data_IF_410777052641
#
_entry.id   IF_410777052641
#
_cell.length_a   1.000
_cell.length_b   1.000
_cell.length_c   1.000
_cell.angle_alpha   90.00
_cell.angle_beta   90.00
_cell.angle_gamma   90.00
#
_symmetry.space_group_name_H-M   'P 1'
#
loop_
_entity.id
_entity.type
_entity.pdbx_description
1 polymer ?
#
# COMPACT_ATOMS: atom_id res chain seq x y z
N UNK A 1 -11.78 -0.87 24.35
CA UNK A 1 -11.10 0.46 24.88
C UNK A 1 -11.51 1.23 24.23
N UNK A 2 -11.41 2.58 24.94
CA UNK A 2 -12.21 3.87 24.26
C UNK A 2 -10.42 4.43 23.11
N UNK A 3 -11.04 5.09 22.50
CA UNK A 3 -10.35 5.39 21.50
C UNK A 3 -9.20 6.62 21.68
N UNK A 4 -9.34 7.31 22.88
CA UNK A 4 -8.71 7.91 23.64
C UNK A 4 -7.22 7.07 24.36
N UNK A 5 -7.87 6.01 25.05
CA UNK A 5 -6.62 5.16 25.57
C UNK A 5 -5.69 4.72 24.39
N UNK A 6 -6.07 4.07 23.56
CA UNK A 6 -5.37 3.86 21.96
C UNK A 6 -4.56 4.93 21.60
N UNK A 7 -4.81 6.29 21.50
CA UNK A 7 -4.03 7.06 21.05
C UNK A 7 -3.02 7.36 22.53
N UNK A 8 -3.53 7.35 23.68
CA UNK A 8 -2.40 7.19 24.42
C UNK A 8 -1.38 6.32 24.73
N UNK A 9 -1.66 4.81 24.14
CA UNK A 9 -0.96 3.33 24.21
C UNK A 9 0.08 3.79 23.36
N UNK A 10 -0.22 4.45 21.81
CA UNK A 10 0.47 4.46 20.52
C UNK A 10 1.24 5.56 20.74
N UNK A 11 0.86 6.71 21.01
CA UNK A 11 1.57 7.88 21.58
C UNK A 11 2.65 7.80 22.48
N UNK A 12 2.52 6.70 23.53
CA UNK A 12 3.41 6.22 24.51
C UNK A 12 4.59 5.09 24.06
N UNK A 13 3.97 4.14 22.94
CA UNK A 13 5.00 3.30 22.19
C UNK A 13 5.54 4.14 21.07
N UNK A 14 5.34 5.26 20.36
CA UNK A 14 5.89 5.75 19.22
C UNK A 14 6.75 6.55 19.46
N UNK A 15 8.34 5.58 20.54
CA UNK A 15 9.31 6.46 20.77
C UNK A 15 10.31 5.21 21.11
N UNK A 16 11.73 5.78 20.50
CA UNK A 16 12.73 4.28 20.50
C UNK A 16 13.02 3.68 21.88
N UNK A 17 13.17 4.65 23.00
CA UNK A 17 14.02 4.37 24.38
C UNK A 17 13.18 3.98 25.00
N UNK A 18 11.52 4.62 24.48
CA UNK A 18 10.60 4.08 25.40
C UNK A 18 10.08 2.37 24.78
N UNK A 19 9.94 1.36 23.54
CA UNK A 19 10.05 0.66 22.96
C UNK A 19 11.35 -0.06 23.79
N UNK A 20 12.60 0.26 24.51
CA UNK A 20 13.68 -0.38 24.68
C UNK A 20 13.37 -0.65 26.13
N UNK A 21 13.00 0.70 26.62
CA UNK A 21 12.11 0.18 28.12
C UNK A 21 11.28 -0.89 28.39
N UNK A 22 10.28 -0.62 27.71
CA UNK A 22 8.95 -1.94 27.77
C UNK A 22 9.77 -2.82 27.39
N UNK A 23 10.35 -3.64 26.43
CA UNK A 23 11.07 -4.69 25.63
C UNK A 23 12.09 -5.00 27.34
N UNK A 24 12.88 -3.97 27.96
CA UNK A 24 13.74 -4.42 28.76
C UNK A 24 12.71 -5.38 30.25
N UNK A 25 12.07 -4.59 30.60
CA UNK A 25 10.43 -4.72 31.32
C UNK A 25 10.05 -5.81 30.87
N UNK A 26 9.81 -6.49 29.39
CA UNK A 26 9.30 -7.53 29.26
C UNK A 26 9.53 -8.74 29.96
N UNK A 27 11.50 -8.51 29.63
CA UNK A 27 12.15 -9.79 29.99
C UNK A 27 11.82 -10.15 31.95
N UNK A 28 12.09 -9.14 32.33
CA UNK A 28 11.90 -9.02 34.41
C UNK A 28 11.79 -7.58 34.38
N UNK A 29 10.70 -7.01 35.54
CA UNK A 29 10.61 -5.96 35.97
C UNK A 29 12.06 -5.62 36.99
N UNK A 30 12.23 -4.84 36.56
CA UNK A 30 13.66 -3.66 36.81
C UNK A 30 13.20 -2.19 37.69
N UNK A 31 14.27 -1.77 38.10
CA UNK A 31 14.60 -0.10 39.08
C UNK A 31 15.55 0.87 38.07
N UNK A 32 14.81 1.88 38.49
CA UNK A 32 15.52 3.32 37.05
C UNK A 32 16.93 3.04 36.76
N UNK A 33 18.00 2.57 37.82
CA UNK A 33 19.16 3.01 37.37
C UNK A 33 19.42 1.15 36.95
N UNK A 34 19.46 0.70 37.05
CA UNK A 34 19.43 -0.52 36.29
C UNK A 34 18.69 -0.62 34.47
N UNK A 35 17.80 0.03 34.63
CA UNK A 35 17.09 0.21 32.76
C UNK A 35 18.29 1.22 32.69
N UNK A 36 18.36 2.47 33.32
CA UNK A 36 19.13 3.77 32.69
C UNK A 36 20.58 2.78 32.27
N UNK A 37 21.58 2.44 33.39
CA UNK A 37 22.66 1.49 32.98
C UNK A 37 22.50 0.32 31.53
N UNK A 38 21.46 -0.50 31.51
CA UNK A 38 21.46 -1.49 30.24
C UNK A 38 21.11 -0.81 29.29
N UNK A 39 20.51 0.64 29.04
CA UNK A 39 19.70 1.39 27.88
C UNK A 39 20.79 2.44 27.49
N UNK A 40 21.95 2.74 28.30
CA UNK A 40 22.83 3.87 28.11
C UNK A 40 22.60 4.97 28.11
N UNK A 41 21.62 4.98 28.90
CA UNK A 41 19.98 6.18 29.30
C UNK A 41 20.61 7.00 30.11
N UNK A 42 20.57 8.66 30.55
CA UNK A 42 20.40 8.77 32.13
C UNK A 42 19.24 8.87 32.71
N UNK A 43 19.36 8.49 33.93
CA UNK A 43 18.31 8.08 34.97
C UNK A 43 16.97 8.97 34.55
N UNK A 44 17.64 10.40 34.53
CA UNK A 44 16.51 11.48 34.25
C UNK A 44 15.65 11.12 33.09
N UNK A 45 16.08 10.82 31.79
CA UNK A 45 15.11 10.66 30.57
C UNK A 45 15.11 9.46 31.15
N UNK A 46 15.32 8.30 31.75
CA UNK A 46 14.65 6.93 31.90
C UNK A 46 13.30 7.46 32.91
N UNK A 47 13.52 7.81 33.67
CA UNK A 47 12.33 8.35 35.02
C UNK A 47 11.39 9.06 34.13
N UNK A 48 11.51 9.95 33.04
CA UNK A 48 10.66 10.96 32.63
C UNK A 48 10.04 9.92 31.38
N UNK A 49 10.55 9.09 30.52
CA UNK A 49 10.13 8.28 29.82
C UNK A 49 9.07 7.15 30.93
N UNK A 50 9.46 6.64 31.83
CA UNK A 50 8.22 5.59 32.72
C UNK A 50 7.33 6.61 33.33
N UNK A 51 7.63 8.06 33.22
CA UNK A 51 6.17 8.46 33.82
C UNK A 51 5.30 8.57 32.55
N UNK A 52 5.33 8.74 31.10
CA UNK A 52 5.21 8.79 30.10
C UNK A 52 4.25 7.16 29.86
N UNK A 53 5.17 6.17 30.08
CA UNK A 53 4.35 4.90 30.14
C UNK A 53 3.35 4.35 31.13
N UNK A 54 3.66 4.89 32.39
CA UNK A 54 2.81 4.87 33.57
C UNK A 54 1.71 5.57 33.33
N UNK A 55 1.66 6.45 32.71
CA UNK A 55 -0.17 7.54 32.39
C UNK A 55 -0.58 7.16 31.37
N UNK A 56 0.14 6.22 30.65
CA UNK A 56 -0.53 5.50 29.69
C UNK A 56 -0.89 4.16 30.00
N UNK A 57 -0.79 3.67 31.38
CA UNK A 57 -1.42 2.43 31.71
C UNK A 57 0.10 1.41 31.24
N UNK A 58 0.82 1.86 30.23
CA UNK A 58 1.56 0.77 29.86
C UNK A 58 2.61 -0.19 31.30
N UNK A 59 3.06 0.29 32.28
CA UNK A 59 3.85 0.22 33.41
C UNK A 59 3.11 0.50 34.85
N UNK A 60 3.70 -0.36 35.63
CA UNK A 60 3.19 0.30 36.64
C UNK A 60 4.70 0.32 38.27
N UNK A 61 4.46 0.87 39.19
CA UNK A 61 5.52 1.00 40.28
C UNK A 61 5.33 0.38 41.23
N UNK A 62 6.14 -0.68 41.80
CA UNK A 62 6.02 -1.33 43.31
C UNK A 62 7.28 -0.66 44.14
N UNK A 63 7.16 -0.52 45.49
CA UNK A 63 7.93 0.04 46.42
C UNK A 63 8.60 -1.46 47.08
N UNK A 64 9.91 -2.09 46.92
CA UNK A 64 10.73 -3.29 46.74
C UNK A 64 11.78 -3.06 47.85
N UNK A 65 11.45 -3.37 49.00
CA UNK A 65 12.63 -3.09 50.22
C UNK A 65 13.21 -1.55 49.79
N UNK A 66 13.97 -1.13 49.53
CA UNK A 66 14.86 -0.11 49.08
C UNK A 66 14.96 0.43 48.02
N UNK A 67 14.34 0.01 46.73
CA UNK A 67 14.08 0.07 45.77
C UNK A 67 12.48 0.21 44.84
N UNK A 68 12.46 0.83 43.90
CA UNK A 68 11.11 1.45 43.51
C UNK A 68 11.27 0.17 41.84
N UNK A 69 10.55 -0.38 41.67
CA UNK A 69 10.47 -1.70 40.78
C UNK A 69 9.47 -1.23 40.03
N UNK A 70 9.64 -0.98 38.69
CA UNK A 70 9.01 -0.87 37.75
C UNK A 70 8.74 -2.31 36.97
N UNK A 71 7.01 -2.62 36.29
CA UNK A 71 6.22 -3.83 35.99
C UNK A 71 5.77 -3.19 34.85
N UNK A 72 5.87 -4.32 33.87
CA UNK A 72 4.33 -4.13 32.70
C UNK A 72 3.47 -4.09 33.26
N UNK A 73 2.33 -4.13 32.53
CA UNK A 73 1.10 -3.89 32.58
C UNK A 73 0.59 -4.87 31.85
N UNK A 74 0.60 -6.48 31.61
CA UNK A 74 0.50 -7.84 30.40
C UNK A 74 -0.46 -7.41 30.15
N UNK A 75 -1.64 -7.30 31.08
CA UNK A 75 -3.12 -6.85 30.08
C UNK A 75 -3.30 -6.25 29.04
N UNK A 76 -2.87 -5.08 28.74
CA UNK A 76 -2.40 -4.41 27.68
C UNK A 76 -1.45 -4.94 26.80
N UNK A 77 -0.33 -6.02 26.64
CA UNK A 77 0.22 -6.27 25.78
C UNK A 77 -0.18 -7.88 25.48
N UNK A 78 -1.32 -8.26 26.13
CA UNK A 78 -2.16 -9.34 25.78
C UNK A 78 -3.22 -9.04 24.66
N UNK A 79 -3.41 -7.59 24.19
CA UNK A 79 -4.13 -6.90 23.50
C UNK A 79 -3.60 -6.72 21.70
N UNK A 80 -4.34 -7.12 20.99
CA UNK A 80 -4.18 -7.08 19.64
C UNK A 80 -4.15 -5.85 19.01
N UNK A 81 -3.37 -5.95 17.81
CA UNK A 81 -3.34 -4.97 16.88
C UNK A 81 -4.83 -4.32 16.80
N UNK A 82 -5.55 -5.11 16.29
CA UNK A 82 -7.22 -5.20 15.86
C UNK A 82 -8.09 -4.43 17.21
N UNK A 83 -7.47 -5.37 18.13
CA UNK A 83 -8.33 -4.38 19.49
C UNK A 83 -7.87 -3.03 19.67
N UNK A 84 -6.81 -2.50 19.81
CA UNK A 84 -6.18 -1.19 19.83
C UNK A 84 -6.89 -0.37 18.64
N UNK A 85 -6.85 -0.89 17.60
CA UNK A 85 -7.78 -0.11 16.03
C UNK A 85 -9.10 0.05 15.97
N UNK A 86 -10.01 -1.49 16.73
CA UNK A 86 -11.41 -1.52 16.59
C UNK A 86 -12.15 -0.68 17.89
N UNK A 87 -12.53 0.91 17.54
CA UNK A 87 -13.60 1.43 18.23
C UNK A 87 -14.56 1.39 17.85
N UNK A 88 -15.75 1.80 19.10
CA UNK A 88 -16.81 1.89 18.95
C UNK A 88 -16.98 3.02 17.83
N UNK A 89 -17.38 2.95 16.55
CA UNK A 89 -17.75 4.08 15.73
C UNK A 89 -18.87 4.37 15.88
N UNK A 90 -19.30 5.78 16.93
CA UNK A 90 -20.61 6.49 16.97
C UNK A 90 -21.15 7.15 15.91
N UNK A 91 -20.17 7.76 15.21
CA UNK A 91 -20.27 7.70 14.10
C UNK A 91 -20.48 7.05 12.38
N UNK A 92 -20.63 5.78 12.70
CA UNK A 92 -20.76 5.05 11.65
C UNK A 92 -21.53 5.14 11.12
N UNK A 93 -23.13 5.72 11.22
CA UNK A 93 -24.11 5.54 10.68
C UNK A 93 -24.52 7.03 9.72
N UNK A 94 -23.37 8.34 10.49
CA UNK A 94 -23.53 9.19 9.42
C UNK A 94 -22.16 9.34 8.38
N UNK A 95 -21.68 8.32 8.45
CA UNK A 95 -20.05 8.42 7.77
C UNK A 95 -21.20 7.33 6.44
N UNK A 96 -22.05 6.37 7.16
CA UNK A 96 -22.62 5.38 5.83
C UNK A 96 -23.68 6.33 5.53
N UNK A 97 -24.32 7.53 6.09
CA UNK A 97 -25.18 8.42 5.13
C UNK A 97 -24.24 8.95 3.96
N UNK A 98 -23.31 9.64 4.50
CA UNK A 98 -22.13 10.88 3.65
C UNK A 98 -21.88 9.52 2.54
N UNK A 99 -21.38 8.62 2.51
CA UNK A 99 -21.89 7.37 1.38
C UNK A 99 -22.60 7.52 0.40
N UNK A 100 -23.48 7.19 1.01
CA UNK A 100 -24.82 6.70 0.46
C UNK A 100 -24.95 8.40 -0.37
N UNK A 101 -25.42 9.15 0.00
CA UNK A 101 -25.41 10.74 -0.23
C UNK A 101 -24.80 10.89 -1.71
N UNK A 102 -23.59 10.62 -1.46
CA UNK A 102 -22.41 10.45 -2.44
C UNK A 102 -22.59 10.01 -3.98
N UNK A 103 -22.98 8.32 -3.56
CA UNK A 103 -23.09 7.17 -4.80
C UNK A 103 -24.85 7.40 -5.22
N UNK A 104 -25.80 8.36 -4.37
CA UNK A 104 -27.16 8.81 -5.23
C UNK A 104 -26.61 10.00 -6.12
N UNK A 105 -25.90 10.77 -5.50
CA UNK A 105 -24.94 12.13 -6.47
C UNK A 105 -24.81 11.79 -7.88
N UNK A 106 -24.07 10.87 -7.74
CA UNK A 106 -23.61 9.92 -8.73
C UNK A 106 -24.32 9.36 -9.78
N UNK A 107 -24.97 8.72 -9.44
CA UNK A 107 -26.12 8.14 -9.74
C UNK A 107 -27.14 9.02 -10.63
N UNK A 108 -27.71 10.29 -9.88
CA UNK A 108 -28.34 11.11 -10.61
C UNK A 108 -27.86 12.00 -11.48
N UNK A 109 -26.43 11.87 -11.54
CA UNK A 109 -26.13 12.90 -12.79
C UNK A 109 -25.51 12.43 -13.79
N UNK A 110 -25.30 10.88 -13.89
CA UNK A 110 -25.15 9.79 -14.65
C UNK A 110 -26.40 8.86 -15.47
N UNK A 111 -28.04 8.62 -14.88
CA UNK A 111 -28.78 8.25 -14.92
C UNK A 111 -30.41 8.95 -14.80
N UNK A 112 -30.82 9.08 -15.85
CA UNK A 112 -32.36 9.47 -16.23
C UNK A 112 -33.29 8.81 -16.05
N UNK A 113 -34.30 8.76 -16.14
CA UNK A 113 -35.63 8.20 -16.22
C UNK A 113 -35.15 6.58 -16.30
N UNK A 114 -34.53 5.97 -15.28
CA UNK A 114 -33.74 4.75 -15.50
C UNK A 114 -32.85 4.17 -16.17
N UNK A 115 -32.38 5.00 -17.35
CA UNK A 115 -31.97 4.46 -18.26
C UNK A 115 -30.26 5.65 -17.89
N UNK A 116 -29.09 5.06 -18.33
CA UNK A 116 -27.74 5.45 -18.12
C UNK A 116 -27.49 6.23 -19.27
N UNK A 117 -27.50 7.45 -19.12
CA UNK A 117 -26.84 8.79 -19.91
C UNK A 117 -25.65 8.59 -21.08
N UNK A 118 -24.56 8.18 -19.54
CA UNK A 118 -23.16 8.02 -20.27
C UNK A 118 -22.59 7.22 -18.90
N UNK A 119 -21.38 6.23 -20.06
CA UNK A 119 -20.43 6.06 -18.57
C UNK A 119 -19.69 7.35 -18.38
N UNK A 120 -19.00 6.81 -17.09
CA UNK A 120 -17.99 8.06 -16.58
C UNK A 120 -16.95 7.63 -16.75
N UNK A 121 -15.56 8.57 -17.15
CA UNK A 121 -14.40 8.55 -17.09
C UNK A 121 -13.48 7.78 -15.91
N UNK A 122 -13.86 8.34 -14.62
CA UNK A 122 -13.54 7.90 -13.55
C UNK A 122 -13.71 6.32 -13.10
N UNK A 123 -12.84 5.58 -13.03
CA UNK A 123 -12.84 4.14 -12.51
C UNK A 123 -14.38 3.94 -11.08
N UNK A 124 -13.75 4.77 -10.62
CA UNK A 124 -14.59 4.66 -9.27
C UNK A 124 -15.82 4.56 -9.33
N UNK A 125 -16.69 5.71 -10.18
CA UNK A 125 -17.74 6.38 -10.60
C UNK A 125 -18.36 5.01 -11.55
N UNK A 126 -17.24 4.31 -12.27
CA UNK A 126 -17.72 3.09 -13.37
C UNK A 126 -18.54 2.05 -12.50
N UNK A 127 -17.28 1.79 -11.61
CA UNK A 127 -17.70 0.77 -10.25
C UNK A 127 -19.61 1.00 -9.71
N UNK A 128 -20.02 2.29 -8.98
CA UNK A 128 -20.55 2.89 -8.40
C UNK A 128 -21.88 2.51 -9.73
N UNK A 129 -21.48 3.12 -10.87
CA UNK A 129 -22.71 2.75 -11.72
C UNK A 129 -22.99 1.06 -12.37
N UNK A 130 -21.94 0.49 -12.41
CA UNK A 130 -21.77 -0.68 -12.53
C UNK A 130 -22.72 -1.93 -11.08
N UNK A 131 -22.70 -1.15 -10.10
CA UNK A 131 -23.07 -1.37 -8.91
C UNK A 131 -24.71 -1.19 -8.92
N UNK A 132 -24.66 -0.39 -9.38
CA UNK A 132 -26.44 0.10 -9.89
C UNK A 132 -26.90 -1.05 -10.83
N UNK A 133 -26.44 -0.99 -11.88
CA UNK A 133 -26.68 -2.15 -13.09
C UNK A 133 -27.15 -3.67 -12.39
N UNK A 134 -26.01 -3.89 -11.25
CA UNK A 134 -26.05 -5.38 -11.09
C UNK A 134 -27.44 -5.57 -10.82
N UNK A 135 -27.71 -4.20 -9.64
CA UNK A 135 -29.26 -4.72 -9.02
C UNK A 135 -30.26 -5.24 -9.63
N UNK A 136 -30.23 -5.25 -10.80
CA UNK A 136 -31.32 -5.73 -11.93
C UNK A 136 -30.76 -7.35 -12.34
N UNK A 137 -30.15 -7.64 -11.89
CA UNK A 137 -29.77 -8.91 -11.84
C UNK A 137 -29.71 -9.90 -10.48
N UNK A 138 -30.00 -11.02 -10.49
CA UNK A 138 -30.12 -12.26 -9.65
C UNK A 138 -28.90 -13.17 -9.23
N UNK A 139 -28.79 -12.99 -7.70
CA UNK A 139 -27.55 -13.86 -7.69
C UNK A 139 -27.28 -15.20 -7.85
N UNK A 140 -28.59 -15.87 -7.74
CA UNK A 140 -28.85 -17.57 -8.50
C UNK A 140 -28.41 -17.76 -9.67
N UNK A 141 -29.05 -16.74 -10.75
CA UNK A 141 -29.13 -16.79 -11.70
C UNK A 141 -27.59 -16.66 -12.81
N UNK A 142 -27.89 -17.99 -13.96
CA UNK A 142 -27.21 -18.24 -14.77
C UNK A 142 -27.60 -17.68 -15.84
N UNK A 143 -26.97 -16.37 -16.62
CA UNK A 143 -27.69 -15.34 -17.45
C UNK A 143 -27.06 -16.33 -19.27
N UNK A 144 -27.90 -16.61 -20.02
CA UNK A 144 -26.91 -16.67 -21.17
C UNK A 144 -26.52 -15.15 -22.26
N UNK A 145 -25.63 -15.26 -22.80
CA UNK A 145 -25.18 -14.17 -23.66
C UNK A 145 -26.87 -12.81 -24.26
N UNK A 146 -27.58 -13.64 -24.67
CA UNK A 146 -28.91 -13.26 -25.25
C UNK A 146 -29.81 -12.11 -24.30
N UNK A 147 -29.48 -13.16 -22.67
CA UNK A 147 -30.68 -12.48 -21.71
C UNK A 147 -29.89 -11.49 -20.94
N UNK A 148 -28.60 -11.64 -20.66
CA UNK A 148 -27.69 -10.46 -19.98
C UNK A 148 -27.90 -9.18 -21.13
N UNK A 149 -27.46 -9.39 -22.43
CA UNK A 149 -28.09 -8.26 -22.95
C UNK A 149 -29.04 -7.32 -22.92
N UNK A 150 -30.24 -8.36 -23.56
CA UNK A 150 -31.62 -7.63 -23.26
C UNK A 150 -31.81 -6.91 -21.75
N UNK A 151 -31.35 -7.55 -20.70
CA UNK A 151 -31.09 -7.08 -19.05
C UNK A 151 -30.35 -5.43 -19.54
N UNK A 152 -29.31 -5.10 -20.14
CA UNK A 152 -28.63 -4.31 -20.00
C UNK A 152 -29.44 -3.27 -21.17
N UNK A 153 -29.92 -3.61 -21.92
CA UNK A 153 -30.42 -2.86 -23.15
C UNK A 153 -31.23 -2.42 -22.41
N UNK A 154 -32.06 -2.36 -21.66
CA UNK A 154 -33.17 -1.67 -20.91
C UNK A 154 -32.74 -0.29 -20.42
N UNK A 155 -31.57 -0.25 -20.06
CA UNK A 155 -30.81 0.72 -19.16
C UNK A 155 -29.60 1.32 -20.19
N UNK A 156 -28.67 0.39 -21.28
CA UNK A 156 -28.10 1.24 -21.59
C UNK A 156 -27.63 0.47 -23.00
N UNK A 157 -27.78 1.03 -24.23
CA UNK A 157 -27.69 0.53 -25.84
C UNK A 157 -26.48 -0.23 -25.50
N UNK A 158 -25.10 0.77 -25.48
CA UNK A 158 -23.85 -0.26 -25.42
C UNK A 158 -23.55 -1.46 -24.44
N UNK A 159 -24.10 -2.66 -24.71
CA UNK A 159 -24.32 -3.10 -23.87
C UNK A 159 -23.23 -4.24 -23.74
N UNK A 160 -22.65 -4.10 -24.79
CA UNK A 160 -21.51 -5.06 -25.17
C UNK A 160 -20.14 -4.24 -23.94
N UNK A 161 -19.86 -3.15 -23.86
CA UNK A 161 -18.97 -1.95 -23.04
C UNK A 161 -19.59 -2.84 -21.76
N UNK A 162 -20.92 -2.41 -21.07
CA UNK A 162 -21.17 -2.57 -19.78
C UNK A 162 -20.66 -4.13 -19.23
N UNK A 163 -21.53 -4.99 -20.73
CA UNK A 163 -21.07 -7.00 -20.09
C UNK A 163 -19.38 -6.97 -20.14
N UNK A 164 -18.46 -6.26 -20.84
CA UNK A 164 -16.83 -6.53 -20.79
C UNK A 164 -16.69 -5.72 -19.28
N UNK A 165 -16.90 -4.23 -19.18
CA UNK A 165 -16.78 -4.03 -17.97
C UNK A 165 -17.52 -4.62 -16.16
N UNK A 166 -18.08 -5.50 -16.65
CA UNK A 166 -18.55 -6.78 -15.58
C UNK A 166 -17.98 -7.40 -15.35
N UNK A 167 -17.11 -8.42 -16.18
CA UNK A 167 -16.25 -9.14 -16.38
C UNK A 167 -14.91 -8.86 -15.58
N UNK A 168 -14.41 -7.33 -16.45
CA UNK A 168 -13.57 -7.02 -16.02
C UNK A 168 -13.01 -6.46 -14.78
N UNK A 169 -14.39 -5.92 -14.18
CA UNK A 169 -13.95 -5.55 -12.83
C UNK A 169 -14.61 -6.89 -11.89
N UNK A 170 -15.03 -7.98 -11.85
CA UNK A 170 -15.29 -9.13 -11.55
C UNK A 170 -16.08 -8.85 -10.45
N UNK A 171 -17.04 -8.29 -11.59
CA UNK A 171 -18.64 -8.65 -10.84
C UNK A 171 -19.49 -9.52 -11.04
N UNK A 172 -19.41 -9.94 -12.00
CA UNK A 172 -19.79 -11.25 -12.91
C UNK A 172 -19.03 -11.99 -13.11
N UNK A 173 -18.60 -13.22 -13.32
CA UNK A 173 -17.88 -14.87 -14.55
C UNK A 173 -18.70 -14.60 -15.58
N UNK A 174 -18.10 -14.83 -16.52
CA UNK A 174 -17.99 -15.73 -18.12
C UNK A 174 -17.50 -17.23 -18.02
N UNK A 175 -18.25 -18.15 -18.22
CA UNK A 175 -18.16 -19.21 -18.20
C UNK A 175 -18.91 -19.87 -19.85
N UNK A 176 -18.29 -20.66 -21.34
CA UNK A 176 -19.01 -21.09 -22.41
C UNK A 176 -20.15 -20.31 -22.45
N UNK A 177 -20.41 -18.58 -22.77
CA UNK A 177 -21.39 -18.09 -23.13
C UNK A 177 -22.47 -17.79 -21.87
N UNK A 178 -22.38 -18.13 -20.74
CA UNK A 178 -22.96 -17.83 -19.71
C UNK A 178 -22.25 -16.93 -18.55
N UNK A 179 -23.18 -16.20 -18.13
CA UNK A 179 -22.65 -15.08 -17.25
C UNK A 179 -23.66 -15.13 -15.94
N UNK A 180 -22.84 -15.25 -14.58
CA UNK A 180 -22.97 -15.25 -13.18
C UNK A 180 -22.45 -14.39 -12.71
N UNK A 181 -23.45 -14.01 -11.39
CA UNK A 181 -22.66 -12.79 -10.62
C UNK A 181 -22.14 -13.28 -9.74
N UNK A 182 -21.03 -13.23 -9.35
CA UNK A 182 -19.79 -13.54 -8.57
C UNK A 182 -20.20 -13.81 -7.08
N UNK A 183 -19.78 -14.71 -6.38
CA UNK A 183 -20.05 -15.10 -5.08
C UNK A 183 -19.59 -14.67 -4.43
N UNK A 184 -18.76 -13.53 -4.03
CA UNK A 184 -18.06 -12.88 -3.83
C UNK A 184 -18.72 -11.58 -3.21
N UNK A 185 -20.77 -11.27 -3.70
CA UNK A 185 -21.14 -10.13 -4.19
C UNK A 185 -22.54 -10.72 -3.43
N UNK A 186 -23.49 -10.75 -2.93
CA UNK A 186 -24.86 -10.79 -2.57
C UNK A 186 -25.49 -9.12 -2.83
N UNK A 187 -26.74 -9.43 -3.22
CA UNK A 187 -27.33 -8.56 -3.42
C UNK A 187 -28.57 -8.66 -2.40
N UNK A 188 -28.51 -8.04 -1.55
CA UNK A 188 -29.34 -7.77 -0.30
C UNK A 188 -31.06 -7.98 -0.76
N UNK A 189 -32.10 -9.06 0.57
CA UNK A 189 -33.49 -9.07 -0.04
C UNK A 189 -34.36 -8.13 0.20
N UNK A 190 -33.17 -6.59 0.27
CA UNK A 190 -34.10 -5.13 0.06
C UNK A 190 -33.97 -4.74 -1.34
N UNK A 191 -33.45 -5.08 -2.53
CA UNK A 191 -32.99 -5.08 -3.79
C UNK A 191 -31.87 -3.92 -3.93
N UNK A 192 -31.53 -3.06 -3.17
CA UNK A 192 -30.55 -1.75 -3.00
C UNK A 192 -29.47 -2.16 -2.35
N UNK A 193 -28.93 -2.66 -1.77
CA UNK A 193 -27.22 -2.75 -1.62
C UNK A 193 -26.77 -4.48 -2.18
N UNK A 194 -25.76 -3.94 -2.03
CA UNK A 194 -24.73 -5.05 -3.17
C UNK A 194 -23.73 -5.14 -1.53
N UNK A 195 -23.60 -6.16 -1.20
CA UNK A 195 -22.69 -6.91 0.21
C UNK A 195 -21.68 -7.50 -0.51
N UNK A 196 -20.38 -7.30 0.01
CA UNK A 196 -19.77 -8.55 -0.27
C UNK A 196 -19.11 -9.66 0.56
N UNK A 197 -19.51 -10.56 0.67
CA UNK A 197 -19.73 -11.58 1.77
C UNK A 197 -18.65 -12.39 2.13
N UNK A 198 -17.61 -12.38 1.13
CA UNK A 198 -16.43 -13.07 1.47
C UNK A 198 -15.69 -12.68 2.18
N UNK A 199 -15.41 -12.74 3.53
CA UNK A 199 -14.60 -12.30 4.63
C UNK A 199 -14.26 -13.91 5.03
N UNK A 200 -14.07 -14.98 3.97
CA UNK A 200 -13.38 -16.02 4.35
C UNK A 200 -11.72 -15.32 3.48
N UNK A 201 -11.16 -14.96 4.36
CA UNK A 201 -9.43 -15.94 4.80
C UNK A 201 -9.59 -16.91 3.64
N UNK A 202 -8.30 -16.71 2.21
CA UNK A 202 -8.12 -18.05 1.81
C UNK A 202 -7.64 -19.08 2.72
N UNK A 203 -8.90 -19.97 2.43
CA UNK A 203 -8.26 -21.46 3.41
C UNK A 203 -7.57 -21.79 1.84
N UNK A 204 -6.67 -21.90 1.72
CA UNK A 204 -5.59 -22.58 1.16
C UNK A 204 -5.82 -24.25 1.73
N UNK A 205 -6.01 -24.91 0.60
CA UNK A 205 -6.50 -26.41 0.48
C UNK A 205 -4.53 -26.97 1.53
N UNK A 206 -5.36 -27.74 2.73
CA UNK A 206 -4.01 -27.66 3.40
C UNK A 206 -3.68 -29.47 2.74
N UNK A 207 -2.78 -28.73 1.57
CA UNK A 207 -1.67 -30.03 1.92
C UNK A 207 -0.97 -29.68 2.90
N UNK A 208 -0.33 -30.63 3.50
CA UNK A 208 0.74 -30.89 4.64
C UNK A 208 2.04 -30.65 3.79
N UNK A 209 2.59 -29.77 3.37
CA UNK A 209 4.00 -29.58 3.27
C UNK A 209 4.68 -28.43 2.77
N UNK A 210 4.41 -27.26 3.37
CA UNK A 210 5.19 -26.12 3.28
C UNK A 210 4.78 -24.82 3.92
N UNK A 211 4.85 -25.02 5.27
CA UNK A 211 4.69 -23.84 6.43
C UNK A 211 5.80 -23.32 6.38
N UNK A 212 7.31 -24.23 6.59
CA UNK A 212 8.48 -23.82 6.76
C UNK A 212 9.02 -23.04 5.58
N UNK A 213 8.60 -23.43 4.39
CA UNK A 213 9.10 -22.18 3.45
C UNK A 213 8.48 -20.89 2.99
N UNK A 214 7.72 -20.55 3.78
CA UNK A 214 6.51 -19.04 3.72
C UNK A 214 7.31 -18.26 4.58
N UNK A 215 8.01 -18.27 6.04
CA UNK A 215 8.78 -17.58 6.93
C UNK A 215 10.50 -17.43 6.44
N UNK A 216 10.77 -18.59 5.79
CA UNK A 216 11.96 -18.64 4.89
C UNK A 216 12.57 -18.27 3.38
N UNK A 217 11.06 -18.02 2.99
CA UNK A 217 11.06 -17.55 1.58
C UNK A 217 10.62 -15.59 2.19
N UNK A 218 9.97 -15.22 2.92
CA UNK A 218 10.09 -13.79 3.36
C UNK A 218 11.18 -13.45 4.13
N UNK A 219 12.19 -14.73 5.15
CA UNK A 219 12.99 -13.82 5.67
C UNK A 219 14.48 -14.05 4.66
N UNK A 220 14.14 -14.82 3.29
CA UNK A 220 14.83 -14.92 1.64
C UNK A 220 14.34 -13.36 1.26
N UNK A 221 13.33 -13.06 0.99
CA UNK A 221 13.25 -11.92 0.53
C UNK A 221 13.40 -10.49 1.06
N UNK A 222 13.38 -10.73 2.33
CA UNK A 222 14.22 -9.39 3.29
C UNK A 222 15.42 -9.43 3.44
N UNK A 223 16.32 -11.03 3.14
CA UNK A 223 17.95 -10.78 2.88
C UNK A 223 18.29 -10.59 1.37
N UNK A 224 17.56 -11.13 0.46
CA UNK A 224 17.38 -10.78 -0.93
C UNK A 224 17.74 -9.23 -1.15
N UNK A 225 18.42 -8.35 -0.89
CA UNK A 225 18.89 -6.49 -0.86
C UNK A 225 18.87 -6.82 -2.39
N UNK A 226 17.34 -6.27 -3.39
CA UNK A 226 18.17 -6.08 -4.56
C UNK A 226 18.74 -4.93 -4.25
N UNK A 227 19.71 -5.17 -6.45
CA UNK A 227 20.61 -4.30 -5.69
C UNK A 227 20.06 -2.71 -6.50
N UNK A 228 20.75 -1.87 -5.55
CA UNK A 228 20.16 -0.74 -4.89
C UNK A 228 21.74 0.70 -5.42
N UNK A 229 21.05 1.71 -5.64
CA UNK A 229 22.35 2.64 -6.55
C UNK A 229 21.89 3.52 -7.65
N UNK A 230 22.71 3.95 -8.29
CA UNK A 230 22.33 5.04 -9.10
C UNK A 230 22.61 4.39 -10.43
N UNK A 231 21.79 4.70 -11.56
CA UNK A 231 21.42 4.31 -12.86
C UNK A 231 21.57 5.80 -13.93
N UNK A 232 21.54 5.46 -14.84
CA UNK A 232 21.86 5.95 -16.18
C UNK A 232 20.56 5.58 -17.02
N UNK A 233 20.08 6.09 -17.59
CA UNK A 233 18.66 5.80 -18.69
C UNK A 233 19.20 6.84 -20.52
N UNK A 234 19.27 6.05 -21.26
CA UNK A 234 19.54 7.17 -22.78
C UNK A 234 18.81 6.34 -23.82
N UNK A 235 18.00 7.04 -24.71
CA UNK A 235 17.94 6.79 -26.19
C UNK A 235 19.05 5.77 -26.69
N UNK A 236 19.33 4.60 -27.48
CA UNK A 236 20.09 4.56 -27.77
C UNK A 236 21.12 4.89 -29.10
N UNK A 237 20.41 6.14 -29.37
CA UNK A 237 21.59 6.96 -30.26
C UNK A 237 21.36 8.70 -29.76
N UNK A 238 21.23 8.45 -28.63
CA UNK A 238 21.14 9.87 -27.54
C UNK A 238 22.58 10.23 -27.59
N UNK A 239 23.09 11.49 -27.66
CA UNK A 239 24.07 11.51 -26.56
C UNK A 239 23.74 11.91 -25.38
N UNK A 240 22.82 12.32 -25.02
CA UNK A 240 21.83 13.05 -24.07
C UNK A 240 21.67 11.70 -22.97
N UNK A 241 21.98 11.90 -21.65
CA UNK A 241 21.23 10.85 -20.63
C UNK A 241 21.01 11.01 -19.21
N UNK A 242 19.95 10.40 -18.65
CA UNK A 242 19.43 10.68 -17.74
C UNK A 242 20.31 9.96 -16.67
N UNK A 243 20.01 10.45 -15.19
CA UNK A 243 20.45 9.77 -14.41
C UNK A 243 19.62 9.90 -13.00
N UNK A 244 19.33 8.46 -12.78
CA UNK A 244 18.16 8.49 -11.35
C UNK A 244 19.03 7.80 -10.26
N UNK A 245 18.60 7.73 -9.08
CA UNK A 245 18.95 6.73 -8.10
C UNK A 245 17.21 5.91 -7.67
N UNK A 246 18.02 4.67 -6.95
CA UNK A 246 16.91 4.07 -6.38
C UNK A 246 16.65 2.68 -6.05
N UNK A 247 16.23 2.51 -4.90
CA UNK A 247 16.15 1.31 -3.80
C UNK A 247 16.19 0.25 -4.57
N UNK A 248 15.24 0.13 -5.39
CA UNK A 248 15.72 -1.13 -6.28
C UNK A 248 15.61 -1.04 -8.02
N UNK A 249 16.97 -1.20 -8.16
CA UNK A 249 17.14 -1.18 -9.53
C UNK A 249 16.25 -1.76 -10.62
N UNK A 250 16.28 -3.14 -10.22
CA UNK A 250 15.22 -3.95 -11.54
C UNK A 250 13.99 -3.38 -11.58
N UNK A 251 13.01 -2.74 -10.30
CA UNK A 251 12.45 -2.52 -10.39
C UNK A 251 11.80 -0.82 -10.87
N UNK A 252 12.37 -0.05 -10.49
CA UNK A 252 12.64 1.19 -11.45
C UNK A 252 13.03 0.83 -13.26
N UNK A 253 14.09 -0.01 -13.34
CA UNK A 253 14.31 -0.65 -14.86
C UNK A 253 12.81 -0.87 -15.33
N UNK A 254 12.24 -1.85 -15.00
CA UNK A 254 10.72 -2.33 -15.31
C UNK A 254 9.81 -1.45 -15.27
N UNK A 255 9.80 -0.05 -14.57
CA UNK A 255 8.83 1.10 -14.45
C UNK A 255 9.03 1.57 -15.72
N UNK A 256 10.25 1.72 -15.75
CA UNK A 256 10.16 2.80 -16.88
C UNK A 256 9.82 2.14 -18.66
N UNK A 257 10.12 0.34 -18.64
CA UNK A 257 10.07 -0.45 -20.16
C UNK A 257 8.05 -0.52 -19.60
N UNK A 258 7.23 0.05 -18.84
CA UNK A 258 6.08 -0.23 -18.54
C UNK A 258 5.16 1.40 -19.20
N UNK A 259 5.86 2.64 -18.62
CA UNK A 259 5.79 4.00 -18.86
C UNK A 259 5.75 3.95 -20.67
N UNK A 260 7.00 3.64 -21.45
CA UNK A 260 7.50 3.76 -22.07
C UNK A 260 6.57 2.72 -23.08
N UNK A 261 6.18 1.31 -22.96
CA UNK A 261 5.01 0.67 -23.21
C UNK A 261 3.61 1.28 -23.67
N UNK A 262 3.22 1.95 -22.62
CA UNK A 262 2.13 2.03 -22.27
C UNK A 262 2.01 3.96 -23.23
N UNK A 263 3.14 4.33 -23.95
CA UNK A 263 3.01 5.76 -23.97
C UNK A 263 3.21 6.62 -23.23
N UNK A 264 3.41 6.59 -21.87
CA UNK A 264 3.17 7.85 -21.16
C UNK A 264 4.24 8.35 -20.48
N UNK A 265 5.57 7.51 -21.41
CA UNK A 265 6.86 8.36 -20.61
C UNK A 265 7.24 9.78 -20.90
N UNK A 266 7.51 10.34 -19.64
CA UNK A 266 7.62 11.76 -19.41
C UNK A 266 8.95 12.41 -20.09
N UNK A 267 10.06 11.41 -20.40
CA UNK A 267 10.87 11.60 -21.16
C UNK A 267 10.66 11.62 -22.91
N UNK A 268 10.52 12.44 -23.67
CA UNK A 268 9.81 12.23 -24.93
C UNK A 268 10.93 11.80 -26.14
N UNK A 269 12.22 11.91 -25.74
CA UNK A 269 13.36 11.14 -26.38
C UNK A 269 13.80 10.40 -25.92
N UNK A 270 13.33 9.33 -24.83
CA UNK A 270 13.31 8.01 -24.62
C UNK A 270 12.01 7.37 -25.40
N UNK A 271 10.66 7.89 -25.18
CA UNK A 271 9.29 7.65 -26.07
C UNK A 271 9.56 7.31 -27.39
N UNK A 272 10.26 8.58 -28.27
CA UNK A 272 10.70 8.34 -29.49
C UNK A 272 11.42 7.32 -29.78
N UNK A 273 12.55 6.50 -29.22
CA UNK A 273 13.27 5.86 -29.44
C UNK A 273 13.17 4.73 -29.08
N UNK A 274 11.83 4.13 -28.43
CA UNK A 274 11.19 2.83 -28.04
C UNK A 274 9.88 2.86 -29.09
N UNK A 275 9.46 3.83 -29.43
CA UNK A 275 8.52 3.51 -30.87
C UNK A 275 9.03 3.04 -31.68
N UNK A 276 9.89 3.42 -32.24
CA UNK A 276 11.06 2.63 -33.22
C UNK A 276 11.56 1.90 -33.19
N UNK A 277 12.31 1.48 -32.33
CA UNK A 277 13.52 -0.05 -32.24
C UNK A 277 12.41 -0.49 -30.83
N UNK A 278 11.57 -0.56 -30.13
CA UNK A 278 10.96 -1.32 -28.67
C UNK A 278 12.20 -1.21 -27.69
N UNK A 279 12.06 -3.04 -26.85
CA UNK A 279 13.40 -2.16 -25.86
C UNK A 279 14.74 -1.72 -26.38
N UNK A 280 14.90 -2.29 -27.73
CA UNK A 280 16.73 -2.16 -28.23
C UNK A 280 17.11 -0.74 -28.00
N UNK A 281 15.96 0.15 -28.13
CA UNK A 281 15.77 1.48 -28.42
C UNK A 281 16.54 2.27 -26.93
N UNK A 282 16.43 1.91 -25.74
CA UNK A 282 16.62 1.87 -24.62
C UNK A 282 17.82 1.26 -23.90
N UNK A 283 18.63 2.20 -23.35
CA UNK A 283 19.85 1.88 -22.47
C UNK A 283 20.15 2.46 -21.23
N UNK A 284 20.08 1.11 -20.45
CA UNK A 284 19.55 1.21 -18.93
C UNK A 284 21.22 0.64 -18.31
N UNK A 285 21.70 1.57 -17.83
CA UNK A 285 23.06 1.15 -16.96
C UNK A 285 23.47 1.78 -15.64
N UNK A 286 23.57 0.45 -14.80
CA UNK A 286 24.11 1.01 -13.51
C UNK A 286 25.19 1.68 -12.78
N UNK A 287 25.37 2.66 -12.76
CA UNK A 287 26.81 3.64 -12.73
C UNK A 287 27.16 3.25 -11.42
N UNK A 288 26.46 3.07 -10.35
CA UNK A 288 27.05 2.75 -8.80
C UNK A 288 25.68 2.10 -8.65
N UNK A 289 26.54 1.04 -7.31
CA UNK A 289 25.62 0.18 -6.61
C UNK A 289 25.99 0.37 -5.49
N UNK A 290 24.84 0.61 -4.14
CA UNK A 290 25.30 0.56 -2.85
C UNK A 290 25.26 -0.66 -2.45
N UNK A 291 25.98 -1.16 -1.44
CA UNK A 291 26.19 -2.45 -0.89
C UNK A 291 25.21 -2.04 0.36
N UNK A 292 24.26 -3.23 0.69
CA UNK A 292 23.99 -3.31 1.96
C UNK A 292 24.38 -3.47 2.87
N UNK A 293 24.45 -2.67 4.00
CA UNK A 293 24.68 -3.00 5.35
C UNK A 293 24.33 -3.93 5.91
N UNK A 294 25.01 -4.32 6.86
CA UNK A 294 24.32 -6.04 7.78
C UNK A 294 23.25 -5.73 8.50
N UNK A 295 22.74 -4.37 9.28
CA UNK A 295 21.54 -4.08 9.75
C UNK A 295 20.13 -3.90 9.07
N UNK A 296 19.05 -4.87 9.14
CA UNK A 296 18.07 -5.23 7.96
C UNK A 296 17.11 -3.61 8.17
N UNK A 297 17.63 -3.01 9.67
CA UNK A 297 16.61 -1.70 9.31
C UNK A 297 16.86 -0.66 9.10
N UNK A 298 18.25 -0.51 8.57
CA UNK A 298 19.24 0.63 8.17
C UNK A 298 18.08 1.03 6.93
N UNK A 299 17.65 2.67 7.27
CA UNK A 299 17.29 3.81 6.31
C UNK A 299 18.52 3.99 4.77
N UNK A 300 18.53 2.98 3.89
CA UNK A 300 19.49 3.29 2.59
C UNK A 300 18.71 4.73 2.00
N UNK A 301 17.37 5.26 2.35
CA UNK A 301 17.12 6.50 1.67
C UNK A 301 18.30 7.29 1.32
N UNK A 302 18.63 8.16 2.70
CA UNK A 302 19.78 9.34 2.47
C UNK A 302 21.09 8.97 1.79
N UNK A 303 21.27 7.48 2.24
CA UNK A 303 22.76 6.89 1.25
C UNK A 303 22.41 7.32 -0.37
N UNK A 304 21.35 6.27 -0.63
CA UNK A 304 21.21 6.71 -2.17
C UNK A 304 20.98 8.19 -2.24
N UNK A 305 20.47 8.64 -1.62
CA UNK A 305 20.55 10.40 -2.39
C UNK A 305 22.08 10.94 -2.14
N UNK A 306 22.57 10.97 -1.18
CA UNK A 306 24.19 11.23 -1.34
C UNK A 306 24.66 10.56 -2.04
N UNK A 307 24.73 9.38 -2.79
CA UNK A 307 25.16 8.86 -3.75
C UNK A 307 25.05 9.66 -5.00
N UNK A 308 23.65 9.76 -4.93
CA UNK A 308 23.05 10.53 -6.40
C UNK A 308 24.03 11.81 -6.69
N UNK A 309 24.23 12.53 -5.75
CA UNK A 309 24.18 13.99 -5.70
C UNK A 309 26.36 14.15 -5.69
N UNK A 310 26.64 13.01 -5.28
CA UNK A 310 28.15 12.78 -5.52
C UNK A 310 28.28 12.48 -6.96
N UNK A 311 27.51 11.69 -7.52
CA UNK A 311 27.82 11.27 -9.25
C UNK A 311 27.60 12.66 -10.45
N UNK A 312 25.98 13.42 -9.19
CA UNK A 312 25.78 14.57 -10.02
C UNK A 312 27.12 15.65 -10.59
N UNK A 313 27.57 15.51 -9.21
CA UNK A 313 29.10 16.70 -9.22
C UNK A 313 30.51 15.71 -9.61
N UNK A 314 30.17 14.62 -9.89
CA UNK A 314 31.50 13.81 -10.72
C UNK A 314 31.20 14.12 -12.15
N UNK A 315 29.46 14.03 -13.31
CA UNK A 315 29.46 14.51 -14.10
C UNK A 315 29.28 15.89 -14.27
N UNK A 316 29.41 16.52 -13.61
CA UNK A 316 29.45 17.88 -13.57
C UNK A 316 30.98 18.45 -14.07
N UNK A 317 32.04 17.77 -13.57
CA UNK A 317 33.48 17.91 -14.27
C UNK A 317 33.87 17.07 -15.01
N UNK A 318 33.06 16.50 -16.21
CA UNK A 318 32.77 16.01 -17.31
C UNK A 318 31.89 16.29 -18.80
N UNK A 319 31.27 17.05 -18.77
CA UNK A 319 30.46 18.05 -19.30
C UNK A 319 28.77 17.68 -19.54
N UNK A 320 28.10 18.64 -20.71
CA UNK A 320 27.29 19.22 -20.36
C UNK A 320 25.62 18.38 -20.72
N UNK A 321 26.02 16.73 -21.10
CA UNK A 321 24.42 16.00 -21.99
C UNK A 321 23.91 14.93 -20.43
N UNK A 322 24.29 15.18 -19.25
CA UNK A 322 23.70 14.57 -18.48
C UNK A 322 22.15 15.45 -17.77
N UNK A 323 21.08 14.90 -17.62
CA UNK A 323 19.84 15.41 -16.51
C UNK A 323 19.63 14.83 -15.58
N UNK A 324 18.87 15.42 -14.19
CA UNK A 324 18.60 14.40 -13.24
C UNK A 324 17.31 14.13 -13.26
N UNK A 325 17.07 13.31 -13.09
CA UNK A 325 15.41 12.50 -12.49
C UNK A 325 15.15 12.76 -11.38
N UNK A 326 14.56 13.36 -11.13
CA UNK A 326 13.14 13.27 -9.79
C UNK A 326 11.70 13.40 -9.57
N UNK A 327 11.40 11.91 -10.09
CA UNK A 327 10.06 11.29 -10.20
C UNK A 327 9.70 11.49 -11.73
N UNK A 328 8.98 12.69 -12.33
CA UNK A 328 8.65 12.65 -13.38
C UNK A 328 9.21 14.57 -14.04
N UNK A 329 10.05 14.93 -13.08
CA UNK A 329 10.61 16.11 -13.57
C UNK A 329 12.20 16.34 -13.60
N UNK A 330 12.50 16.90 -14.56
CA UNK A 330 13.82 16.76 -15.44
C UNK A 330 14.36 18.30 -14.88
N UNK A 331 15.35 18.38 -14.27
CA UNK A 331 16.03 19.40 -14.20
C UNK A 331 17.92 19.68 -14.79
N UNK A 332 17.91 20.54 -15.50
CA UNK A 332 19.41 20.62 -16.16
C UNK A 332 19.99 21.18 -14.51
N UNK A 333 21.37 20.47 -14.43
CA UNK A 333 21.89 20.90 -13.83
C UNK A 333 22.68 22.69 -13.93
N UNK A 334 22.96 23.03 -12.88
CA UNK A 334 23.05 24.51 -12.66
C UNK A 334 24.39 24.92 -13.35
#
# INVERSE_FOLDING_TARGET
MEISDSISIMKALADSSRLLIVNSLMEKPQYVEELAQRLNLAVSTVSFHLKKLESANLVFKRKEQYYVVYHLNDRIFYTTLKDITSFKNEHKIVQDERIAAYKAKVLKTFFSKGKLIKLPSQHKKKIIVLEEILKLFNNEKVYPEKEIDSVIENVFDDYCTIRRLLIDNKLMFRSNGKYKLNHDYEITNTGNEIVFINNKSAKRKTGNDKMENRKEIIKKYKMTHTPMGVYKISAANSNKFYVGSSLNLPGIYNRHKFELGTGIHSIKELQESWNIKGEQGIIFEIIDKLEPKEDPAYNYSDDIKTLEDLWMDKLQKTGNNYFRLHGTMIKKPK
#
